data_IF_164817827061
#
_entry.id   IF_164817827061
#
_cell.length_a   1.000
_cell.length_b   1.000
_cell.length_c   1.000
_cell.angle_alpha   90.00
_cell.angle_beta   90.00
_cell.angle_gamma   90.00
#
_symmetry.space_group_name_H-M   'P 1'
#
loop_
_entity.id
_entity.type
_entity.pdbx_description
1 polymer ?
#
# COMPACT_ATOMS: atom_id res chain seq x y z
N UNK A 1 5.14 -6.82 -23.48
CA UNK A 1 6.86 -6.35 -22.85
C UNK A 1 6.89 -7.02 -21.45
N UNK A 2 7.78 -7.18 -21.33
CA UNK A 2 7.76 -8.44 -19.51
C UNK A 2 8.49 -7.26 -18.96
N UNK A 3 8.67 -7.00 -17.31
CA UNK A 3 8.82 -6.10 -16.59
C UNK A 3 9.32 -6.56 -15.57
N UNK A 4 10.57 -6.75 -15.56
CA UNK A 4 11.06 -6.86 -13.35
C UNK A 4 10.28 -5.77 -13.24
N UNK A 5 9.47 -6.61 -11.74
CA UNK A 5 8.54 -5.87 -10.89
C UNK A 5 10.07 -5.83 -9.74
N UNK A 6 10.08 -4.64 -9.28
CA UNK A 6 10.97 -4.51 -8.13
C UNK A 6 10.44 -4.45 -7.34
N UNK A 7 9.38 -3.60 -6.71
CA UNK A 7 8.31 -3.49 -5.22
C UNK A 7 7.50 -5.05 -5.03
N UNK A 8 7.38 -6.16 -6.28
CA UNK A 8 6.65 -7.04 -5.80
C UNK A 8 5.08 -6.70 -5.24
N UNK A 9 4.51 -5.96 -6.14
CA UNK A 9 3.28 -5.23 -6.18
C UNK A 9 2.57 -4.93 -7.58
N UNK A 10 1.11 -5.66 -7.69
CA UNK A 10 0.53 -5.28 -8.75
C UNK A 10 -0.79 -5.37 -8.67
N UNK A 11 -1.45 -4.07 -9.60
CA UNK A 11 -2.46 -3.92 -9.30
C UNK A 11 -3.37 -3.57 -11.20
N UNK A 12 -4.15 -3.47 -11.26
CA UNK A 12 -5.23 -3.49 -12.81
C UNK A 12 -4.77 -2.75 -13.69
N UNK A 13 -4.82 -1.49 -13.38
CA UNK A 13 -4.39 -0.06 -14.18
C UNK A 13 -3.51 0.89 -13.89
N UNK A 14 -2.69 2.12 -13.89
CA UNK A 14 -2.80 1.74 -15.50
C UNK A 14 -1.30 0.76 -15.91
N UNK A 15 -0.77 0.48 -17.04
CA UNK A 15 0.34 0.04 -17.22
C UNK A 15 1.56 0.17 -16.06
N UNK A 16 2.05 -1.06 -16.19
CA UNK A 16 3.02 -1.21 -14.73
C UNK A 16 4.29 -0.20 -14.86
N UNK A 17 4.85 0.35 -16.12
CA UNK A 17 5.96 1.02 -16.28
C UNK A 17 5.54 2.15 -16.00
N UNK A 18 4.20 2.79 -16.12
CA UNK A 18 3.85 3.99 -15.84
C UNK A 18 3.42 4.52 -13.77
N UNK A 19 3.14 3.23 -13.39
CA UNK A 19 3.07 2.64 -12.24
C UNK A 19 4.47 3.05 -10.90
N UNK A 20 5.14 2.12 -11.73
CA UNK A 20 6.99 2.38 -11.97
C UNK A 20 7.19 4.15 -11.66
N UNK A 21 6.89 4.30 -12.54
CA UNK A 21 7.10 5.90 -12.83
C UNK A 21 6.60 6.91 -11.67
N UNK A 22 5.52 6.62 -11.56
CA UNK A 22 4.10 7.30 -10.62
C UNK A 22 5.07 7.55 -9.46
N UNK A 23 5.77 6.62 -8.45
CA UNK A 23 6.10 6.17 -7.41
C UNK A 23 7.36 7.30 -7.73
N UNK A 24 8.25 7.71 -8.57
CA UNK A 24 9.12 9.32 -8.29
C UNK A 24 8.05 10.52 -7.70
N UNK A 25 6.86 10.58 -7.31
CA UNK A 25 6.10 11.75 -6.93
C UNK A 25 6.29 11.46 -5.34
N UNK A 26 6.42 10.16 -5.02
CA UNK A 26 6.11 9.94 -3.31
C UNK A 26 7.66 9.53 -2.76
N UNK A 27 8.70 9.84 -3.43
CA UNK A 27 10.19 10.12 -2.84
C UNK A 27 10.58 10.33 -1.62
N UNK A 28 9.74 11.34 -1.48
CA UNK A 28 9.81 11.94 0.11
C UNK A 28 8.67 11.22 1.09
N UNK A 29 8.30 10.08 1.03
CA UNK A 29 7.80 9.79 2.01
C UNK A 29 8.34 8.79 2.70
N UNK A 30 8.26 8.34 3.88
CA UNK A 30 9.14 7.56 4.89
C UNK A 30 8.01 6.98 6.01
N UNK A 31 8.88 6.30 7.09
CA UNK A 31 8.15 5.77 8.06
C UNK A 31 8.82 6.37 9.37
N UNK A 32 9.25 7.18 9.11
CA UNK A 32 9.72 8.57 10.00
C UNK A 32 9.62 9.59 10.26
N UNK A 33 10.24 10.11 10.81
CA UNK A 33 9.32 11.39 11.60
C UNK A 33 9.85 12.91 10.05
N UNK A 34 9.46 13.43 9.84
CA UNK A 34 9.89 14.55 8.92
C UNK A 34 10.52 15.49 9.10
N UNK A 35 11.42 16.56 8.84
CA UNK A 35 11.97 17.38 8.73
C UNK A 35 11.45 18.54 8.10
N UNK A 36 11.55 19.71 8.95
CA UNK A 36 11.06 20.93 8.29
C UNK A 36 11.87 21.47 6.99
N UNK A 37 11.45 20.86 5.66
CA UNK A 37 11.76 21.48 4.37
C UNK A 37 10.90 22.38 4.09
N UNK A 38 9.73 23.05 4.74
CA UNK A 38 8.73 24.12 4.00
C UNK A 38 9.62 25.06 3.92
N UNK A 39 9.86 25.79 4.89
CA UNK A 39 10.33 27.17 5.27
C UNK A 39 11.37 26.83 6.57
N UNK A 40 12.41 28.01 6.23
CA UNK A 40 12.88 28.80 7.57
C UNK A 40 12.30 29.71 8.06
N UNK A 41 11.39 30.40 7.25
CA UNK A 41 10.86 31.65 8.25
C UNK A 41 9.66 31.16 9.30
N UNK A 42 8.81 30.10 9.13
CA UNK A 42 8.10 29.68 10.20
C UNK A 42 8.38 28.25 10.50
N UNK A 43 7.96 28.41 12.14
CA UNK A 43 8.25 26.90 13.12
C UNK A 43 7.24 26.23 12.75
N UNK A 44 7.58 24.90 12.22
CA UNK A 44 6.78 23.82 11.72
C UNK A 44 7.08 22.47 12.81
N UNK A 45 6.02 22.44 13.74
CA UNK A 45 6.41 21.34 14.66
C UNK A 45 5.55 19.76 13.79
N UNK A 46 6.48 18.91 14.70
CA UNK A 46 5.76 17.16 14.45
C UNK A 46 5.03 17.16 15.59
N UNK A 47 3.30 16.50 15.51
CA UNK A 47 2.66 16.54 16.16
C UNK A 47 1.66 15.57 16.47
N UNK A 48 2.32 14.92 15.72
CA UNK A 48 1.82 13.29 15.65
C UNK A 48 3.20 11.87 15.35
N UNK A 49 2.85 10.91 15.33
CA UNK A 49 3.50 10.02 14.69
C UNK A 49 2.97 9.28 13.16
N UNK A 50 3.66 9.01 12.41
CA UNK A 50 2.97 8.69 11.13
C UNK A 50 3.06 10.10 10.29
N UNK A 51 3.81 11.33 10.69
CA UNK A 51 3.80 11.99 9.88
C UNK A 51 4.93 12.28 8.86
N UNK A 52 5.47 11.34 8.24
CA UNK A 52 6.45 10.99 7.22
C UNK A 52 5.39 10.58 6.39
N UNK A 53 4.00 9.95 6.08
CA UNK A 53 3.35 9.22 5.54
C UNK A 53 2.49 10.64 4.85
N UNK A 54 2.66 11.74 5.10
CA UNK A 54 1.98 12.57 4.78
C UNK A 54 2.14 12.75 3.23
N UNK A 55 1.05 13.15 2.63
CA UNK A 55 0.65 12.82 1.17
C UNK A 55 0.78 11.22 0.89
N UNK A 56 0.54 10.39 0.98
CA UNK A 56 0.47 8.55 1.10
C UNK A 56 -0.85 9.28 0.27
N UNK A 57 -1.41 8.55 -0.77
CA UNK A 57 -2.50 8.22 -1.27
C UNK A 57 -3.79 7.75 -0.68
N UNK A 58 -4.88 7.97 -0.16
CA UNK A 58 -6.08 7.39 0.56
C UNK A 58 -7.13 6.97 -0.40
N UNK A 59 -7.29 7.44 -1.58
CA UNK A 59 -7.70 6.73 -2.59
C UNK A 59 -8.06 5.17 -2.69
N UNK A 60 -9.34 4.88 -3.15
CA UNK A 60 -9.23 3.39 -4.12
C UNK A 60 -9.40 3.37 -4.97
N UNK A 61 -8.75 3.93 -5.88
CA UNK A 61 -7.85 4.03 -7.34
C UNK A 61 -6.98 2.92 -7.64
N UNK A 62 -6.57 2.50 -8.92
CA UNK A 62 -5.57 1.23 -8.88
C UNK A 62 -4.08 2.14 -8.69
N UNK A 63 -4.25 3.38 -9.23
CA UNK A 63 -2.65 3.81 -9.08
C UNK A 63 -2.45 4.21 -7.49
N UNK A 64 -3.44 4.65 -6.34
CA UNK A 64 -3.47 4.73 -5.56
C UNK A 64 -3.26 3.50 -4.49
N UNK A 65 -3.84 2.81 -4.63
CA UNK A 65 -3.70 1.60 -4.28
C UNK A 65 -2.56 0.61 -4.47
N UNK A 66 -1.30 0.68 -5.56
CA UNK A 66 -0.57 0.20 -6.22
C UNK A 66 0.32 1.46 -4.94
N UNK A 67 0.62 2.63 -5.04
CA UNK A 67 1.30 3.72 -4.10
C UNK A 67 1.20 2.88 -2.65
N UNK A 68 0.01 2.93 -2.63
CA UNK A 68 0.13 3.08 -0.54
C UNK A 68 0.26 1.19 -0.44
N UNK A 69 -0.30 0.25 -1.96
CA UNK A 69 0.85 -1.01 -1.00
C UNK A 69 2.07 -1.21 -1.18
N UNK A 70 2.26 -0.54 -2.03
CA UNK A 70 4.02 -0.14 -2.28
C UNK A 70 4.72 -0.11 -1.44
N UNK A 71 4.61 1.72 -0.42
CA UNK A 71 4.78 2.13 0.59
C UNK A 71 4.78 1.24 1.63
N UNK A 72 3.33 0.47 1.71
CA UNK A 72 3.34 -0.07 2.99
C UNK A 72 4.42 -1.27 3.43
N UNK A 73 4.08 -2.22 2.22
CA UNK A 73 5.38 -3.47 2.26
C UNK A 73 6.64 -3.22 2.04
N UNK A 74 6.72 -2.25 1.31
CA UNK A 74 8.47 -2.22 1.59
C UNK A 74 8.80 -0.93 3.00
N UNK A 75 8.12 -1.07 3.76
CA UNK A 75 8.36 -1.10 5.15
C UNK A 75 7.82 -1.22 6.37
N UNK A 76 7.31 -2.77 5.84
CA UNK A 76 6.57 -3.06 6.82
C UNK A 76 7.56 -4.03 7.02
N UNK A 77 8.00 -4.22 8.90
CA UNK A 77 8.54 -4.92 9.28
C UNK A 77 8.31 -6.63 9.02
N UNK A 78 9.16 -7.21 8.43
CA UNK A 78 9.21 -9.30 8.46
C UNK A 78 9.41 -9.59 9.96
N UNK A 79 8.44 -10.51 9.97
CA UNK A 79 8.02 -11.29 11.26
C UNK A 79 9.13 -12.82 11.31
N UNK A 80 9.43 -13.00 12.77
CA UNK A 80 10.30 -13.82 12.86
C UNK A 80 9.78 -15.77 12.91
N UNK A 81 8.26 -15.49 12.84
CA UNK A 81 7.70 -17.26 12.31
C UNK A 81 6.89 -16.57 11.21
N UNK A 82 6.49 -18.08 10.97
CA UNK A 82 5.26 -18.02 9.99
C UNK A 82 3.92 -16.62 10.23
N UNK A 83 3.53 -17.32 11.86
CA UNK A 83 2.50 -16.89 11.69
C UNK A 83 2.64 -15.71 11.78
N UNK A 84 3.51 -15.25 12.08
CA UNK A 84 3.47 -13.44 12.09
C UNK A 84 4.04 -13.00 11.01
N UNK A 85 4.59 -13.34 10.03
CA UNK A 85 4.97 -13.19 8.00
C UNK A 85 3.42 -13.59 7.94
N UNK A 86 2.63 -14.29 7.86
CA UNK A 86 1.56 -14.49 7.24
C UNK A 86 0.29 -13.12 7.76
N UNK A 87 0.17 -13.26 9.64
CA UNK A 87 -0.37 -12.05 9.79
C UNK A 87 -0.15 -10.54 9.34
N UNK A 88 1.40 -10.31 8.90
CA UNK A 88 1.64 -8.85 8.18
C UNK A 88 1.61 -8.95 7.39
N UNK A 89 1.87 -10.16 6.22
CA UNK A 89 1.21 -10.06 4.77
C UNK A 89 -0.59 -9.33 4.49
N UNK A 90 -1.88 -10.23 5.67
CA UNK A 90 -2.82 -9.64 5.94
C UNK A 90 -2.98 -8.33 6.20
N UNK A 91 -2.41 -7.13 6.81
CA UNK A 91 -1.86 -6.13 7.45
C UNK A 91 -1.64 -4.95 5.99
N UNK A 92 -0.93 -5.85 5.20
CA UNK A 92 -0.33 -4.60 4.15
C UNK A 92 -1.83 -5.00 2.76
N UNK A 93 -1.88 -6.38 2.89
CA UNK A 93 -4.09 -6.18 2.22
C UNK A 93 -4.54 -5.55 2.78
N UNK A 94 -4.52 -5.59 4.36
CA UNK A 94 -5.61 -4.77 4.89
C UNK A 94 -5.69 -3.03 4.44
N UNK A 95 -4.10 -2.70 4.20
CA UNK A 95 -4.17 -1.67 3.93
C UNK A 95 -5.23 -0.68 2.72
N UNK A 96 -5.17 -1.31 1.61
CA UNK A 96 -6.21 -1.26 0.20
C UNK A 96 -7.27 -1.99 0.06
N UNK A 97 -7.87 -2.43 1.23
CA UNK A 97 -9.18 -3.43 0.96
C UNK A 97 -10.31 -2.27 0.86
N UNK A 98 -11.11 -2.82 -0.25
CA UNK A 98 -12.48 -1.99 -0.61
C UNK A 98 -13.30 -2.42 0.46
N UNK A 99 -13.86 -0.82 0.89
CA UNK A 99 -15.36 -1.44 1.34
C UNK A 99 -16.22 -1.21 0.54
N UNK A 100 -17.28 -2.22 1.33
CA UNK A 100 -18.79 -2.44 0.39
C UNK A 100 -19.40 -0.77 0.41
N UNK A 101 -19.89 -0.42 -0.58
CA UNK A 101 -20.18 0.89 -0.70
C UNK A 101 -19.23 2.36 -1.01
N UNK A 102 -17.97 2.05 -1.41
CA UNK A 102 -17.11 3.31 -1.07
C UNK A 102 -16.55 3.04 -2.57
N UNK A 103 -16.75 1.96 -3.12
CA UNK A 103 -16.99 1.89 -5.06
C UNK A 103 -18.04 2.06 -5.66
N UNK A 104 -18.69 2.96 -6.24
CA UNK A 104 -20.06 2.65 -6.46
C UNK A 104 -19.73 2.40 -8.13
N UNK A 105 -20.22 1.28 -9.19
CA UNK A 105 -19.97 0.64 -10.01
C UNK A 105 -20.98 1.28 -11.09
N UNK A 106 -22.03 1.83 -10.56
CA UNK A 106 -23.13 2.16 -11.06
C UNK A 106 -24.60 1.20 -10.74
N UNK A 107 -25.88 1.61 -11.07
CA UNK A 107 -26.85 0.68 -10.95
C UNK A 107 -26.92 0.04 -9.43
N UNK A 108 -26.56 0.40 -8.38
CA UNK A 108 -26.77 0.27 -6.95
C UNK A 108 -25.58 -1.09 -6.48
N UNK A 109 -24.56 -1.58 -7.54
CA UNK A 109 -23.96 -2.46 -7.50
C UNK A 109 -22.33 -1.75 -6.77
N UNK A 110 -21.62 -2.42 -5.98
CA UNK A 110 -20.23 -2.35 -5.66
C UNK A 110 -19.20 -2.89 -5.88
N UNK A 111 -17.93 -1.99 -6.50
CA UNK A 111 -16.88 -3.15 -5.74
C UNK A 111 -15.96 -3.10 -4.87
N UNK A 112 -15.90 -4.36 -4.11
CA UNK A 112 -15.12 -4.31 -2.79
C UNK A 112 -14.57 -5.76 -2.42
N UNK A 113 -13.62 -5.56 -1.32
CA UNK A 113 -12.92 -6.87 -0.87
C UNK A 113 -13.73 -8.16 -0.61
N UNK A 114 -14.27 -9.12 -1.47
CA UNK A 114 -14.64 -10.23 -0.48
C UNK A 114 -13.91 -11.20 0.36
N UNK A 115 -12.67 -11.06 -0.05
CA UNK A 115 -11.66 -11.87 0.60
C UNK A 115 -10.19 -11.58 0.21
N UNK A 116 -9.41 -11.94 1.25
CA UNK A 116 -8.17 -11.77 0.71
C UNK A 116 -7.47 -13.14 1.09
N UNK A 117 -5.95 -13.23 0.26
CA UNK A 117 -5.66 -14.58 0.20
C UNK A 117 -3.91 -14.50 0.21
N UNK A 118 -3.44 -15.31 0.64
CA UNK A 118 -1.72 -16.00 1.14
C UNK A 118 -1.37 -16.93 0.76
N UNK A 119 -0.24 -17.22 0.12
CA UNK A 119 0.23 -18.33 -0.33
C UNK A 119 1.95 -18.20 0.22
N UNK A 120 2.37 -19.82 1.36
CA UNK A 120 3.20 -20.04 1.56
C UNK A 120 3.96 -21.00 0.44
N UNK A 121 4.61 -20.68 -0.49
CA UNK A 121 5.43 -21.69 -1.84
C UNK A 121 6.39 -22.41 -1.30
N UNK A 122 6.93 -22.11 0.10
CA UNK A 122 8.14 -23.16 0.26
C UNK A 122 7.10 -24.31 0.88
N UNK A 123 5.76 -24.18 1.74
CA UNK A 123 5.07 -25.55 2.89
C UNK A 123 4.21 -25.95 1.82
N UNK A 124 3.55 -24.98 0.65
CA UNK A 124 2.70 -25.01 -0.49
C UNK A 124 1.48 -24.94 0.19
N UNK A 125 1.11 -24.22 1.40
CA UNK A 125 -0.16 -23.75 2.25
C UNK A 125 -0.45 -22.56 1.70
N UNK A 126 -2.06 -22.74 1.75
CA UNK A 126 -2.83 -21.36 1.23
C UNK A 126 -3.74 -20.90 2.15
N UNK A 127 -3.50 -19.50 2.56
CA UNK A 127 -4.63 -19.01 3.83
C UNK A 127 -5.14 -18.03 3.00
N UNK A 128 -6.67 -17.61 3.49
CA UNK A 128 -7.28 -16.73 3.47
C UNK A 128 -7.82 -16.32 4.58
N UNK A 129 -8.53 -15.03 4.40
CA UNK A 129 -9.43 -13.78 5.59
C UNK A 129 -10.29 -13.86 4.65
N UNK A 130 -11.56 -14.03 5.18
CA UNK A 130 -12.85 -12.60 4.72
C UNK A 130 -13.05 -11.81 5.81
#
# INVERSE_FOLDING_TARGET
HLYDNPVGVLTNNPPFDYQLFNLNNYRSLSNGTPENHFSNQISLNVYSRGMGGLGLPGDLSSVSRFVKATFTKMNAASGDSESESISQFFHILGSVEQQKGVCDTGEGKYEYTIYSSCCNVDKGIYYYRT
#
